data_IF_527386221729
#
_entry.id   IF_527386221729
#
_cell.length_a   1.000
_cell.length_b   1.000
_cell.length_c   1.000
_cell.angle_alpha   90.00
_cell.angle_beta   90.00
_cell.angle_gamma   90.00
#
_symmetry.space_group_name_H-M   'P 1'
#
loop_
_entity.id
_entity.type
_entity.pdbx_description
1 polymer ?
#
# COMPACT_ATOMS: atom_id res chain seq x y z
N UNK A 1 12.54 9.22 -8.21
CA UNK A 1 13.14 7.62 -9.45
C UNK A 1 11.91 7.24 -10.55
N UNK A 2 11.73 7.21 -11.35
CA UNK A 2 10.91 6.60 -12.37
C UNK A 2 11.08 5.72 -13.16
N UNK A 3 10.31 4.91 -13.71
CA UNK A 3 10.41 3.72 -14.86
C UNK A 3 11.89 2.63 -14.17
N UNK A 4 12.63 2.37 -15.15
CA UNK A 4 13.84 1.33 -14.78
C UNK A 4 14.87 2.34 -13.88
N UNK A 5 14.59 3.39 -13.34
CA UNK A 5 15.40 3.85 -12.72
C UNK A 5 14.90 3.92 -11.08
N UNK A 6 13.79 3.30 -10.82
CA UNK A 6 13.27 2.74 -9.25
C UNK A 6 14.21 1.55 -8.67
N UNK A 7 14.89 2.11 -7.76
CA UNK A 7 15.22 1.48 -6.81
C UNK A 7 15.47 1.28 -5.31
N UNK A 8 14.51 0.57 -4.70
CA UNK A 8 13.94 0.47 -3.49
C UNK A 8 14.90 -0.14 -2.44
N UNK A 9 15.94 -0.32 -3.06
CA UNK A 9 17.08 -0.78 -1.93
C UNK A 9 18.19 0.44 -1.86
N UNK A 10 17.65 1.56 -2.38
CA UNK A 10 18.15 2.80 -1.94
C UNK A 10 17.60 3.30 -0.99
N UNK A 11 16.35 2.45 -0.39
CA UNK A 11 14.99 3.02 1.06
C UNK A 11 15.96 2.47 2.55
N UNK A 12 15.75 3.02 3.37
CA UNK A 12 16.26 2.36 4.68
C UNK A 12 15.01 1.11 4.98
N UNK A 13 14.90 -0.21 4.25
CA UNK A 13 13.82 -0.87 4.65
C UNK A 13 14.57 -1.97 5.49
N UNK A 14 14.11 -1.69 6.50
CA UNK A 14 14.98 -2.85 7.86
C UNK A 14 14.62 -4.72 7.56
N UNK A 15 15.47 -5.23 8.11
CA UNK A 15 15.24 -6.52 8.46
C UNK A 15 15.18 -6.49 9.41
N UNK A 16 13.93 -6.83 10.06
CA UNK A 16 13.27 -6.69 12.12
C UNK A 16 14.05 -7.59 12.85
N UNK A 17 13.89 -9.24 12.40
CA UNK A 17 13.92 -10.21 13.16
C UNK A 17 15.33 -11.06 12.96
N UNK A 18 15.90 -11.46 13.39
CA UNK A 18 17.40 -12.84 12.59
C UNK A 18 16.82 -13.80 11.63
N UNK A 19 15.04 -13.99 12.12
CA UNK A 19 14.55 -15.75 11.46
C UNK A 19 13.60 -14.34 9.88
N UNK A 20 13.72 -13.20 9.75
CA UNK A 20 13.08 -13.00 8.72
C UNK A 20 13.77 -13.45 7.41
N UNK A 21 12.62 -13.55 6.68
CA UNK A 21 13.16 -13.60 4.97
C UNK A 21 13.92 -12.49 4.31
N UNK A 22 13.97 -10.77 4.63
CA UNK A 22 14.79 -10.10 4.48
C UNK A 22 13.86 -8.62 4.45
N UNK A 23 14.15 -7.95 3.60
CA UNK A 23 13.62 -6.31 4.42
C UNK A 23 12.35 -6.30 4.64
N UNK A 24 11.79 -5.44 5.55
CA UNK A 24 10.12 -5.34 5.01
C UNK A 24 9.76 -3.96 5.80
N UNK A 25 8.86 -3.88 4.80
CA UNK A 25 8.20 -1.91 5.19
C UNK A 25 7.19 -2.52 6.27
N UNK A 26 7.37 -1.84 7.13
CA UNK A 26 6.15 -2.66 8.41
C UNK A 26 5.26 -1.22 8.41
N UNK A 27 5.42 -0.31 7.83
CA UNK A 27 3.90 1.00 7.87
C UNK A 27 3.48 1.72 6.97
N UNK A 28 3.44 1.03 6.06
CA UNK A 28 3.39 1.75 4.52
C UNK A 28 1.72 1.92 4.67
N UNK A 29 1.15 3.40 4.55
CA UNK A 29 0.03 3.52 4.36
C UNK A 29 -0.62 2.90 2.41
N UNK A 30 -1.35 2.58 2.32
CA UNK A 30 -1.69 1.91 1.05
C UNK A 30 -2.79 2.57 0.89
N UNK A 31 -3.07 3.18 -0.44
CA UNK A 31 -3.98 3.78 -0.98
C UNK A 31 -4.52 3.13 -1.93
N UNK A 32 -5.99 2.39 -1.99
CA UNK A 32 -6.31 1.67 -3.23
C UNK A 32 -8.25 2.13 -3.47
N UNK A 33 -8.13 1.98 -4.63
CA UNK A 33 -9.84 2.36 -4.72
C UNK A 33 -10.29 1.22 -5.65
N UNK A 34 -11.69 0.52 -4.85
CA UNK A 34 -12.39 -0.09 -5.98
C UNK A 34 -13.10 0.31 -6.76
N UNK A 35 -13.36 -0.26 -7.79
CA UNK A 35 -14.38 0.11 -9.27
C UNK A 35 -15.57 0.21 -8.28
N UNK A 36 -16.16 1.44 -8.91
CA UNK A 36 -17.42 2.29 -8.85
C UNK A 36 -17.16 2.59 -7.65
N UNK A 37 -16.18 3.03 -6.71
CA UNK A 37 -16.16 3.50 -5.55
C UNK A 37 -15.74 5.32 -5.68
N UNK A 38 -16.33 5.64 -4.83
CA UNK A 38 -16.57 7.43 -4.91
C UNK A 38 -14.80 8.00 -3.64
N UNK A 39 -15.15 6.44 -2.88
CA UNK A 39 -13.94 6.81 -2.00
C UNK A 39 -12.87 5.66 -2.20
N UNK A 40 -11.41 6.47 -1.44
CA UNK A 40 -10.44 5.51 -1.44
C UNK A 40 -10.55 5.08 0.31
N UNK A 41 -9.97 4.02 -0.42
CA UNK A 41 -9.65 3.00 0.78
C UNK A 41 -7.69 3.30 1.30
N UNK A 42 -7.83 3.47 2.88
CA UNK A 42 -6.20 3.76 3.41
C UNK A 42 -6.34 2.60 4.28
N UNK A 43 -5.14 2.02 4.32
CA UNK A 43 -4.83 0.89 5.51
C UNK A 43 -3.10 1.05 5.53
N UNK A 44 -2.90 -0.16 6.38
CA UNK A 44 -1.61 -0.20 6.53
C UNK A 44 -1.27 -2.16 6.39
N UNK A 45 -0.69 -2.29 5.15
CA UNK A 45 -0.35 -3.88 4.84
C UNK A 45 1.30 -3.86 4.46
N UNK A 46 1.80 -4.69 5.51
CA UNK A 46 2.74 -4.94 5.51
C UNK A 46 3.40 -5.23 3.89
N UNK A 47 4.88 -4.87 3.73
CA UNK A 47 5.43 -5.52 2.51
C UNK A 47 6.79 -5.79 2.09
N UNK A 48 6.98 -6.88 1.98
CA UNK A 48 8.09 -7.57 1.69
C UNK A 48 8.91 -7.25 0.56
N UNK A 49 10.19 -6.57 0.63
CA UNK A 49 10.88 -6.50 -0.38
C UNK A 49 11.22 -7.69 -1.60
N UNK A 50 10.82 -7.64 -2.68
CA UNK A 50 11.26 -8.84 -3.34
C UNK A 50 12.32 -8.60 -4.21
N UNK A 51 12.34 -7.12 -4.82
CA UNK A 51 13.55 -7.01 -6.17
C UNK A 51 13.75 -5.65 -5.85
N UNK A 52 14.27 -4.59 -7.00
CA UNK A 52 14.57 -3.36 -6.51
C UNK A 52 13.17 -2.06 -7.03
N UNK A 53 12.24 -2.89 -7.65
CA UNK A 53 10.86 -2.25 -7.84
C UNK A 53 9.62 -3.03 -7.80
N UNK A 54 9.86 -4.19 -6.55
CA UNK A 54 8.64 -5.60 -6.39
C UNK A 54 8.68 -5.37 -4.94
N UNK A 55 7.52 -5.25 -4.83
CA UNK A 55 6.97 -5.54 -2.79
C UNK A 55 5.90 -6.30 -2.88
N UNK A 56 5.92 -7.54 -2.42
CA UNK A 56 5.18 -8.36 -1.95
C UNK A 56 4.26 -8.19 -0.97
N UNK A 57 2.68 -7.28 -1.55
CA UNK A 57 1.55 -6.90 -0.65
C UNK A 57 0.91 -8.13 0.28
N UNK A 58 1.11 -7.92 1.92
CA UNK A 58 0.73 -8.93 2.23
C UNK A 58 -1.56 -8.56 3.12
N UNK A 59 -2.04 -9.19 1.55
CA UNK A 59 -3.52 -8.12 1.71
C UNK A 59 -4.33 -10.08 2.31
N UNK A 60 -4.80 -9.79 3.69
CA UNK A 60 -5.21 -10.93 4.43
C UNK A 60 -7.07 -10.45 3.48
N UNK A 61 -7.57 -11.94 3.29
CA UNK A 61 -8.43 -11.81 2.27
C UNK A 61 -10.19 -11.10 2.60
N UNK A 62 -10.13 -10.89 3.70
CA UNK A 62 -11.10 -9.49 4.22
C UNK A 62 -10.42 -8.14 4.65
N UNK A 63 -9.39 -7.64 3.90
CA UNK A 63 -8.91 -6.34 4.26
C UNK A 63 -9.68 -5.87 3.32
N UNK A 64 -9.64 -4.54 3.54
CA UNK A 64 -10.48 -3.02 2.07
C UNK A 64 -9.62 -2.78 1.04
N UNK A 65 -8.12 -3.43 1.13
CA UNK A 65 -7.39 -3.10 -0.23
C UNK A 65 -7.45 -4.67 -0.75
N UNK A 66 -7.92 -5.93 -0.16
CA UNK A 66 -7.55 -7.03 -0.77
C UNK A 66 -9.00 -7.20 -1.67
N UNK A 67 -10.13 -6.52 -0.90
CA UNK A 67 -11.35 -6.17 -1.21
C UNK A 67 -11.49 -5.61 -2.31
N UNK A 68 -10.82 -4.39 -2.23
CA UNK A 68 -10.95 -3.45 -3.58
C UNK A 68 -10.27 -4.04 -4.75
N UNK A 69 -9.24 -4.95 -4.67
CA UNK A 69 -8.43 -5.67 -5.80
C UNK A 69 -9.11 -6.67 -6.05
N UNK A 70 -9.77 -7.36 -5.31
CA UNK A 70 -11.15 -8.84 -5.69
C UNK A 70 -12.10 -8.25 -6.93
N UNK A 71 -12.29 -6.56 -6.31
CA UNK A 71 -13.63 -6.38 -7.22
C UNK A 71 -12.99 -5.74 -8.05
N UNK A 72 -11.86 -5.38 -8.48
CA UNK A 72 -11.07 -4.85 -9.68
C UNK A 72 -10.89 -5.96 -10.85
N UNK A 73 -10.57 -7.22 -10.09
CA UNK A 73 -10.09 -8.20 -10.94
C UNK A 73 -11.55 -9.18 -11.86
N UNK A 74 -12.32 -9.12 -10.58
CA UNK A 74 -13.96 -9.79 -11.14
C UNK A 74 -14.15 -8.74 -12.63
N UNK A 75 -14.03 -7.21 -12.57
CA UNK A 75 -14.97 -6.08 -13.22
C UNK A 75 -13.87 -6.07 -14.68
N UNK A 76 -13.02 -6.09 -13.86
CA UNK A 76 -11.86 -5.64 -15.32
C UNK A 76 -10.72 -6.83 -15.33
N UNK A 77 -10.94 -8.05 -15.75
CA UNK A 77 -10.06 -8.97 -16.11
C UNK A 77 -8.68 -8.59 -16.59
N UNK A 78 -7.65 -9.06 -16.13
CA UNK A 78 -6.10 -8.78 -17.20
C UNK A 78 -5.47 -7.46 -16.90
N UNK A 79 -6.25 -6.30 -16.54
CA UNK A 79 -6.08 -4.83 -16.34
C UNK A 79 -5.17 -4.87 -14.65
N UNK A 80 -3.95 -4.29 -14.91
CA UNK A 80 -3.26 -3.79 -13.96
C UNK A 80 -3.98 -3.09 -12.97
N UNK A 81 -3.88 -3.44 -11.44
CA UNK A 81 -4.55 -2.61 -10.58
C UNK A 81 -3.52 -1.58 -9.76
N UNK A 82 -4.33 -0.04 -9.93
CA UNK A 82 -3.72 0.89 -9.15
C UNK A 82 -3.82 0.81 -8.01
N UNK A 83 -2.27 1.19 -7.24
CA UNK A 83 -1.87 1.17 -5.98
C UNK A 83 -0.84 2.26 -5.84
N UNK A 84 -1.12 2.87 -4.69
CA UNK A 84 -0.15 4.43 -4.14
C UNK A 84 -0.13 3.52 -2.82
N UNK A 85 1.40 3.84 -2.25
CA UNK A 85 1.66 3.93 -0.88
C UNK A 85 2.34 5.07 -0.20
N UNK A 86 2.37 5.44 0.60
CA UNK A 86 2.91 6.37 1.83
C UNK A 86 3.53 6.46 2.64
N UNK A 87 5.24 6.57 2.39
CA UNK A 87 5.59 6.34 4.19
C UNK A 87 6.05 8.10 4.33
N UNK A 88 6.26 7.94 6.15
CA UNK A 88 6.47 8.99 6.49
C UNK A 88 5.03 10.28 6.62
N UNK A 89 3.72 9.45 7.10
CA UNK A 89 2.50 10.41 6.77
C UNK A 89 2.59 11.10 8.01
N UNK A 90 1.72 12.02 8.37
CA UNK A 90 1.33 12.63 9.70
C UNK A 90 0.62 11.61 10.69
N UNK A 91 0.98 11.59 12.25
CA UNK A 91 0.32 10.70 13.15
C UNK A 91 -0.93 10.72 13.09
N UNK A 92 -2.35 11.35 12.62
CA UNK A 92 -3.89 11.66 12.37
C UNK A 92 -3.95 10.80 11.07
N UNK A 93 -2.83 10.73 10.07
CA UNK A 93 -3.07 9.87 9.05
C UNK A 93 -3.20 8.77 9.47
N UNK A 94 -1.85 8.18 10.01
CA UNK A 94 -1.42 6.61 10.38
C UNK A 94 -2.40 6.04 11.52
N UNK A 95 -3.18 7.25 12.21
CA UNK A 95 -3.99 6.25 13.10
C UNK A 95 -5.26 6.52 11.87
N UNK A 96 -6.04 6.64 11.10
CA UNK A 96 -6.85 7.09 10.46
C UNK A 96 -6.61 5.44 8.80
N UNK A 97 -5.43 5.18 9.11
CA UNK A 97 -5.42 4.18 8.62
C UNK A 97 -5.33 2.42 9.32
N UNK A 98 -5.09 2.61 10.34
CA UNK A 98 -5.28 1.29 11.33
C UNK A 98 -6.97 1.66 12.02
N UNK A 99 -8.00 2.57 12.04
CA UNK A 99 -8.68 2.78 12.83
C UNK A 99 -10.15 2.17 12.51
N UNK A 100 -10.69 1.29 12.46
CA UNK A 100 -11.71 0.51 11.56
C UNK A 100 -12.63 1.78 11.90
N UNK A 101 -13.11 2.16 10.59
CA UNK A 101 -14.10 2.88 10.01
C UNK A 101 -15.24 2.44 9.39
N UNK A 102 -16.27 2.60 9.34
CA UNK A 102 -17.45 2.28 8.98
C UNK A 102 -17.27 2.25 7.68
N UNK A 103 -18.03 2.04 7.11
CA UNK A 103 -17.70 1.84 5.01
C UNK A 103 -18.11 3.15 4.46
N UNK A 104 -18.55 4.26 5.11
CA UNK A 104 -19.71 5.37 4.81
C UNK A 104 -18.43 6.28 5.10
N UNK A 105 -17.31 6.53 5.55
CA UNK A 105 -16.57 7.60 6.27
C UNK A 105 -15.13 6.92 5.48
N UNK A 106 -14.67 8.02 5.23
CA UNK A 106 -12.74 8.39 4.28
C UNK A 106 -11.90 7.20 5.59
N UNK A 107 -11.35 6.70 5.85
CA UNK A 107 -10.39 7.22 6.17
C UNK A 107 -9.64 8.56 6.89
N UNK A 108 -9.74 8.82 5.30
CA UNK A 108 -8.68 10.85 5.10
C UNK A 108 -10.12 11.73 6.08
N UNK A 109 -11.12 11.17 5.98
CA UNK A 109 -12.22 12.24 6.43
C UNK A 109 -11.80 11.89 8.04
N UNK A 110 -11.75 10.69 8.33
CA UNK A 110 -11.27 10.11 9.90
C UNK A 110 -10.38 10.84 10.30
N UNK A 111 -9.17 10.95 9.83
CA UNK A 111 -7.92 11.32 10.01
C UNK A 111 -8.13 12.68 9.68
N UNK A 112 -8.81 13.52 9.44
CA UNK A 112 -8.99 15.12 8.92
C UNK A 112 -10.05 15.33 10.54
N UNK A 113 -10.88 14.48 11.01
CA UNK A 113 -11.30 14.88 12.26
C UNK A 113 -10.38 14.53 13.22
N UNK A 114 -9.19 13.59 13.35
CA UNK A 114 -8.75 13.86 14.60
C UNK A 114 -7.37 14.83 14.77
N UNK A 115 -7.04 15.63 13.34
CA UNK A 115 -6.69 16.62 13.55
C UNK A 115 -7.12 17.70 13.48
N UNK A 116 -8.54 17.89 13.60
CA UNK A 116 -9.00 18.84 13.60
C UNK A 116 -9.18 20.47 12.12
N UNK A 117 -8.83 19.66 10.86
CA UNK A 117 -8.63 20.01 9.48
C UNK A 117 -8.60 19.17 8.84
N UNK A 118 -9.01 19.47 7.48
CA UNK A 118 -8.91 18.50 6.42
C UNK A 118 -7.33 17.80 5.90
N UNK A 119 -7.50 16.56 5.43
CA UNK A 119 -6.21 15.97 5.05
C UNK A 119 -6.37 16.73 3.70
N UNK A 120 -4.63 17.24 3.69
CA UNK A 120 -4.47 17.93 2.24
C UNK A 120 -3.85 16.65 1.41
N UNK A 121 -4.35 16.54 0.15
CA UNK A 121 -4.01 15.43 -0.86
C UNK A 121 -3.61 16.06 -2.07
N UNK A 122 -2.47 15.32 -2.72
CA UNK A 122 -2.15 14.94 -3.85
C UNK A 122 -2.23 14.44 -4.54
N UNK A 123 -2.25 14.59 -5.63
CA UNK A 123 -2.81 14.04 -7.13
C UNK A 123 -1.80 12.59 -7.43
N UNK A 124 -1.39 11.45 -7.56
CA UNK A 124 -0.97 10.91 -8.00
C UNK A 124 -0.37 11.18 -9.65
N UNK A 125 0.92 11.04 -9.76
CA UNK A 125 1.40 11.21 -11.58
C UNK A 125 1.97 10.23 -12.25
N UNK A 126 1.99 8.94 -12.20
CA UNK A 126 1.70 8.17 -12.95
C UNK A 126 0.67 7.43 -13.73
N UNK A 127 0.81 7.26 -14.83
CA UNK A 127 -0.67 6.81 -15.60
C UNK A 127 -1.66 6.38 -15.32
N UNK A 128 -1.03 5.17 -14.52
CA UNK A 128 -2.00 3.96 -13.76
C UNK A 128 -2.71 4.99 -12.75
N UNK A 129 -1.71 5.64 -11.93
CA UNK A 129 -2.58 6.01 -10.66
C UNK A 129 -3.58 6.97 -10.75
N UNK A 130 -2.85 8.05 -11.79
CA UNK A 130 -3.49 9.55 -12.17
C UNK A 130 -4.99 8.82 -12.84
N UNK A 131 -4.46 8.21 -13.67
CA UNK A 131 -6.40 7.75 -13.94
C UNK A 131 -7.47 7.09 -13.45
N UNK A 132 -6.80 6.91 -12.50
CA UNK A 132 -7.57 6.06 -11.57
C UNK A 132 -8.31 6.74 -10.27
N UNK A 133 -7.59 8.62 -10.02
CA UNK A 133 -8.37 9.36 -9.50
C UNK A 133 -7.35 9.40 -7.96
N UNK A 134 -6.33 7.98 -7.86
CA UNK A 134 -5.84 8.36 -6.62
C UNK A 134 -5.11 9.32 -5.84
N UNK A 135 -5.46 9.53 -5.16
CA UNK A 135 -4.76 10.74 -3.49
C UNK A 135 -4.03 10.05 -3.14
N UNK A 136 -2.78 10.70 -2.31
CA UNK A 136 -1.86 10.58 -1.85
C UNK A 136 -1.80 11.88 -0.65
N UNK A 137 -1.27 11.39 0.67
CA UNK A 137 -1.30 12.52 1.45
C UNK A 137 -0.16 13.38 1.33
N UNK A 138 -0.27 15.14 1.01
CA UNK A 138 0.39 15.62 0.29
C UNK A 138 1.53 16.16 1.06
N UNK A 139 1.91 15.66 2.36
CA UNK A 139 2.93 15.78 3.31
C UNK A 139 3.88 14.61 4.04
N UNK A 140 3.19 13.57 3.34
CA UNK A 140 4.22 12.26 3.11
C UNK A 140 5.88 12.44 2.70
N UNK A 141 6.82 11.59 3.37
CA UNK A 141 8.24 11.78 3.30
C UNK A 141 8.31 10.62 2.03
N UNK A 142 7.84 9.95 1.63
CA UNK A 142 8.26 9.13 0.57
C UNK A 142 6.78 8.71 -0.03
N UNK A 143 6.19 8.64 -1.35
CA UNK A 143 5.34 8.08 -2.06
C UNK A 143 5.75 7.20 -3.09
N UNK A 144 5.17 5.95 -3.45
CA UNK A 144 5.50 5.03 -4.06
C UNK A 144 4.04 5.03 -4.98
N UNK A 145 4.58 5.01 -6.35
CA UNK A 145 3.49 4.51 -7.20
C UNK A 145 3.22 3.97 -8.25
N UNK A 146 2.68 3.05 -8.41
CA UNK A 146 2.50 1.92 -9.39
C UNK A 146 1.23 0.77 -9.51
N UNK A 147 1.52 -0.21 -9.53
CA UNK A 147 0.53 -1.75 -9.94
C UNK A 147 0.26 -2.60 -9.82
N UNK A 148 -0.65 -3.60 -9.40
CA UNK A 148 -0.48 -4.64 -9.29
C UNK A 148 -1.08 -5.80 -10.54
N UNK A 149 0.02 -6.61 -11.35
CA UNK A 149 -0.54 -7.26 -12.33
C UNK A 149 -1.79 -8.53 -11.28
N UNK A 150 -2.59 -8.55 -11.16
CA UNK A 150 -3.26 -9.77 -11.23
C UNK A 150 -3.10 -11.22 -10.61
N UNK A 151 -2.48 -11.52 -11.82
CA UNK A 151 -1.73 -12.84 -12.17
C UNK A 151 -0.29 -12.99 -11.42
N UNK A 152 0.37 -11.85 -10.84
CA UNK A 152 1.49 -12.15 -10.64
C UNK A 152 1.85 -12.09 -8.73
N UNK A 153 1.77 -13.39 -8.50
CA UNK A 153 1.85 -13.50 -6.80
C UNK A 153 3.67 -14.34 -6.66
N UNK A 154 3.58 -13.94 -5.36
CA UNK A 154 4.97 -14.14 -4.59
C UNK A 154 4.67 -14.67 -3.22
N UNK A 155 5.42 -15.83 -2.66
CA UNK A 155 5.86 -16.08 -1.06
C UNK A 155 6.16 -15.06 -0.45
N UNK A 156 5.99 -14.62 0.70
CA UNK A 156 5.94 -13.61 1.57
C UNK A 156 6.53 -14.63 3.14
N UNK A 157 7.24 -14.05 3.75
CA UNK A 157 7.48 -14.63 5.08
C UNK A 157 8.67 -15.83 4.91
N UNK A 158 9.09 -16.45 5.78
CA UNK A 158 8.26 -15.92 7.04
C UNK A 158 8.93 -14.57 8.12
N UNK A 159 8.24 -13.92 8.63
CA UNK A 159 8.39 -12.90 9.63
C UNK A 159 8.00 -13.19 11.05
N UNK A 160 8.38 -12.15 11.68
CA UNK A 160 8.07 -12.52 13.50
C UNK A 160 7.19 -11.56 13.55
N UNK A 161 6.38 -11.43 14.52
CA UNK A 161 5.01 -10.88 14.75
C UNK A 161 5.30 -10.52 15.99
N UNK A 162 4.08 -9.75 16.46
CA UNK A 162 3.92 -9.24 17.56
C UNK A 162 3.28 -10.64 18.40
N UNK A 163 2.94 -11.89 18.13
CA UNK A 163 2.55 -12.70 18.78
C UNK A 163 4.30 -13.26 19.72
N UNK A 164 5.13 -13.35 19.23
CA UNK A 164 6.51 -13.66 19.32
C UNK A 164 7.08 -15.54 18.40
N UNK A 165 6.35 -15.43 17.50
CA UNK A 165 6.41 -16.46 16.68
C UNK A 165 6.37 -15.53 15.62
N UNK A 166 7.07 -16.78 14.48
CA UNK A 166 7.45 -16.38 12.84
C UNK A 166 5.78 -17.02 12.37
N UNK A 167 5.44 -16.19 11.44
CA UNK A 167 3.91 -16.78 10.46
C UNK A 167 4.34 -17.56 9.45
N UNK A 168 3.49 -18.42 8.83
CA UNK A 168 3.65 -19.62 8.10
C UNK A 168 4.13 -18.10 6.28
N UNK A 169 4.49 -19.14 5.35
CA UNK A 169 4.54 -18.23 4.04
C UNK A 169 3.53 -19.06 3.51
N UNK A 170 2.80 -17.75 3.04
CA UNK A 170 1.61 -17.46 2.14
C UNK A 170 1.87 -16.86 0.48
N UNK A 171 1.33 -16.83 -0.05
CA UNK A 171 1.12 -16.07 -1.07
C UNK A 171 0.41 -15.41 -1.34
N UNK A 172 0.93 -13.81 -1.93
CA UNK A 172 0.40 -12.68 -2.09
C UNK A 172 0.48 -11.87 -3.34
N UNK A 173 -0.40 -10.88 -3.77
CA UNK A 173 0.11 -10.23 -4.94
C UNK A 173 1.34 -9.43 -4.93
N UNK A 174 1.97 -9.45 -5.80
CA UNK A 174 3.22 -8.37 -5.90
C UNK A 174 2.99 -7.10 -6.64
N UNK A 175 3.43 -5.90 -5.49
CA UNK A 175 3.10 -4.71 -5.75
C UNK A 175 4.37 -3.94 -6.92
N UNK A 176 4.34 -3.82 -8.25
CA UNK A 176 5.31 -2.93 -9.40
C UNK A 176 5.72 -1.71 -8.93
N UNK A 177 6.71 -1.35 -8.76
CA UNK A 177 6.74 0.18 -8.40
C UNK A 177 7.17 0.78 -9.69
N UNK A 178 6.53 2.17 -10.45
CA UNK A 178 6.89 2.64 -11.78
C UNK A 178 7.24 4.03 -10.95
N UNK A 179 7.00 4.67 -10.02
CA UNK A 179 7.83 5.86 -9.20
C UNK A 179 7.78 5.90 -8.25
N UNK A 180 8.87 6.49 -7.23
CA UNK A 180 9.48 7.07 -6.12
C UNK A 180 10.02 8.45 -5.93
N UNK A 181 9.02 8.93 -4.95
CA UNK A 181 9.45 10.13 -4.46
C UNK A 181 9.80 10.19 -3.39
N UNK A 182 10.86 11.49 -2.91
CA UNK A 182 11.19 11.61 -1.87
C UNK A 182 11.02 13.06 -1.73
#
# INVERSE_FOLDING_TARGET
MRGDTVDLNQLPIQTCWPGDVGPLVTWPLVITRGTEKERMNLGIYRMQLLDRNKLIMRWLSHRGGALDFRDWHLKRPGEPYPVAVALGADPATTLGAVTPVPDTLSEYAFAGLLRGKKTDLAQCVTDVCRNNDLMVPAHSEIILEGYIDPEEMADEGPYGDHTGYYNEVERFPVFTVELSLI
#
